data_IF_512630931705
#
_entry.id   IF_512630931705
#
_cell.length_a   1.000
_cell.length_b   1.000
_cell.length_c   1.000
_cell.angle_alpha   90.00
_cell.angle_beta   90.00
_cell.angle_gamma   90.00
#
_symmetry.space_group_name_H-M   'P 1'
#
loop_
_entity.id
_entity.type
_entity.pdbx_description
1 polymer ?
#
# COMPACT_ATOMS: atom_id res chain seq x y z
N UNK A 1 0.07 10.63 26.25
CA UNK A 1 0.18 11.63 25.47
C UNK A 1 1.22 11.77 24.71
N UNK A 2 1.25 10.78 23.45
CA UNK A 2 2.26 10.71 22.44
C UNK A 2 2.69 12.05 21.62
N UNK A 3 3.73 12.47 22.27
CA UNK A 3 4.33 14.09 21.49
C UNK A 3 4.45 14.45 20.41
N UNK A 4 3.15 14.58 19.76
CA UNK A 4 3.46 15.51 18.20
C UNK A 4 3.53 13.38 17.01
N UNK A 5 2.79 13.03 17.75
CA UNK A 5 2.71 11.88 16.54
C UNK A 5 0.92 12.06 16.00
N UNK A 6 1.70 11.87 14.49
CA UNK A 6 0.32 12.53 13.95
C UNK A 6 -0.77 10.88 14.02
N UNK A 7 -2.02 10.97 13.99
CA UNK A 7 -3.20 10.33 14.51
C UNK A 7 -2.89 9.25 13.08
N UNK A 8 -2.60 9.88 12.39
CA UNK A 8 -2.62 9.05 10.81
C UNK A 8 -1.21 7.94 10.67
N UNK A 9 -1.38 7.07 10.62
CA UNK A 9 -0.25 5.75 11.09
C UNK A 9 -0.37 4.78 10.20
N UNK A 10 0.42 4.63 9.59
CA UNK A 10 0.74 3.09 9.00
C UNK A 10 1.27 1.62 9.73
N UNK A 11 0.71 0.55 9.55
CA UNK A 11 0.96 -0.16 9.98
C UNK A 11 2.19 -1.11 9.22
N UNK A 12 3.05 -1.08 10.08
CA UNK A 12 4.43 -1.48 9.02
C UNK A 12 4.50 -3.07 9.19
N UNK A 13 4.40 -3.30 10.54
CA UNK A 13 4.67 -4.82 11.65
C UNK A 13 3.64 -5.23 12.18
N UNK A 14 2.92 -6.35 12.36
CA UNK A 14 2.21 -6.99 13.28
C UNK A 14 2.66 -8.51 13.47
N UNK A 15 3.24 -8.42 14.78
CA UNK A 15 5.06 -9.70 15.18
C UNK A 15 3.89 -9.23 16.83
N UNK A 16 5.36 -9.48 17.53
CA UNK A 16 5.16 -9.06 18.82
C UNK A 16 4.85 -7.78 19.47
N UNK A 17 4.77 -7.07 18.67
CA UNK A 17 4.84 -5.93 18.69
C UNK A 17 4.10 -5.29 17.56
N UNK A 18 3.27 -3.84 17.55
CA UNK A 18 2.60 -3.70 16.41
C UNK A 18 3.06 -2.28 15.78
N UNK A 19 4.40 -2.17 15.01
CA UNK A 19 5.04 -1.06 14.94
C UNK A 19 4.50 0.08 13.77
N UNK A 20 4.10 0.74 14.09
CA UNK A 20 3.36 2.34 13.26
C UNK A 20 4.20 2.82 12.69
N UNK A 21 4.02 3.87 11.52
CA UNK A 21 4.68 4.90 10.80
C UNK A 21 3.44 5.97 10.52
N UNK A 22 4.02 7.38 10.78
CA UNK A 22 4.03 8.48 10.41
C UNK A 22 4.54 8.39 8.55
N UNK A 23 3.76 8.44 7.59
CA UNK A 23 4.35 8.41 6.09
C UNK A 23 4.95 10.03 5.95
N UNK A 24 4.56 10.70 6.93
CA UNK A 24 4.82 12.07 6.28
C UNK A 24 5.95 13.18 7.26
N UNK A 25 5.89 12.28 8.37
CA UNK A 25 7.51 12.72 9.66
C UNK A 25 8.09 11.80 9.22
N UNK A 26 8.20 10.64 8.83
CA UNK A 26 8.80 9.33 8.99
C UNK A 26 9.03 8.63 10.70
N UNK A 27 8.41 9.57 11.84
CA UNK A 27 8.19 9.18 13.11
C UNK A 27 7.84 7.73 13.26
N UNK A 28 8.31 6.71 14.10
CA UNK A 28 7.84 5.23 14.21
C UNK A 28 7.45 5.07 16.18
N UNK A 29 5.94 4.69 15.74
CA UNK A 29 5.99 4.26 17.09
C UNK A 29 5.14 2.60 17.29
N UNK A 30 5.61 1.69 18.50
CA UNK A 30 5.71 0.82 18.74
C UNK A 30 4.54 0.38 20.11
N UNK A 31 3.69 -0.43 19.61
CA UNK A 31 2.75 -0.49 20.70
C UNK A 31 2.84 -2.31 21.34
N UNK A 32 3.20 -2.55 22.78
CA UNK A 32 2.50 -3.70 23.15
C UNK A 32 1.93 -4.24 23.00
N UNK A 33 1.89 -5.57 22.90
CA UNK A 33 0.50 -6.08 23.04
C UNK A 33 -0.59 -5.98 24.29
N UNK A 34 -0.13 -5.52 25.48
CA UNK A 34 -0.72 -5.17 26.63
C UNK A 34 -1.20 -4.18 26.50
N UNK A 35 -0.73 -3.07 25.81
CA UNK A 35 -1.51 -2.01 25.75
C UNK A 35 -2.37 -1.78 24.55
N UNK A 36 -1.98 -2.14 23.54
CA UNK A 36 -3.58 -2.62 22.43
C UNK A 36 -4.23 -2.74 23.27
N UNK A 37 -4.78 -4.08 23.87
CA UNK A 37 -5.45 -4.82 24.17
C UNK A 37 -6.44 -3.69 25.45
N UNK A 38 -5.90 -2.91 26.08
CA UNK A 38 -6.56 -2.17 26.97
C UNK A 38 -7.31 -1.32 25.90
N UNK A 39 -6.73 -0.56 25.33
CA UNK A 39 -7.18 0.42 23.85
C UNK A 39 -6.88 0.15 22.73
N UNK A 40 -8.49 -1.10 22.07
CA UNK A 40 -8.37 -1.51 20.80
C UNK A 40 -8.70 -0.36 20.13
N UNK A 41 -8.21 -0.14 18.52
CA UNK A 41 -8.27 0.39 17.72
C UNK A 41 -8.14 -0.18 16.26
N UNK A 42 -9.27 0.54 15.71
CA UNK A 42 -9.45 -0.02 14.28
C UNK A 42 -9.24 0.41 12.64
N UNK A 43 -8.80 -0.14 11.70
CA UNK A 43 -8.34 0.24 11.00
C UNK A 43 -9.26 1.16 10.10
N UNK A 44 -8.82 2.66 9.85
CA UNK A 44 -9.75 3.41 9.22
C UNK A 44 -9.85 3.51 7.47
N UNK A 45 -8.62 2.61 6.53
CA UNK A 45 -8.77 2.41 5.68
C UNK A 45 -8.40 0.64 5.43
N UNK A 46 -9.38 0.22 4.55
CA UNK A 46 -9.08 -1.61 4.12
C UNK A 46 -8.51 -1.47 2.94
N UNK A 47 -7.75 -2.36 2.39
CA UNK A 47 -7.13 -3.06 1.42
C UNK A 47 -7.73 -2.74 -0.06
N UNK A 48 -9.69 -2.54 -0.02
CA UNK A 48 -10.05 -2.66 -1.26
C UNK A 48 -10.48 -1.18 -1.29
N UNK A 49 -10.07 -0.30 -0.63
CA UNK A 49 -9.66 1.34 -0.76
C UNK A 49 -8.31 1.49 -1.39
N UNK A 50 -7.26 0.59 -1.88
CA UNK A 50 -6.10 0.54 -2.71
C UNK A 50 -6.17 0.89 -4.24
N UNK A 51 -5.71 2.03 -4.43
CA UNK A 51 -5.76 2.36 -6.07
C UNK A 51 -4.85 2.38 -6.96
N UNK A 52 -4.43 2.23 -7.91
CA UNK A 52 -3.12 2.05 -8.54
C UNK A 52 -2.47 2.97 -9.39
N UNK A 53 -1.60 3.78 -8.65
CA UNK A 53 -0.74 4.96 -9.39
C UNK A 53 0.82 4.54 -9.62
N UNK A 54 0.97 5.05 -11.14
CA UNK A 54 2.23 5.01 -11.75
C UNK A 54 2.99 6.14 -11.18
N UNK A 55 4.70 5.78 -10.85
CA UNK A 55 5.33 7.28 -10.55
C UNK A 55 5.99 7.44 -11.99
N UNK A 56 5.84 8.99 -11.80
CA UNK A 56 6.59 9.77 -13.15
C UNK A 56 7.63 10.14 -12.36
N UNK A 57 7.86 10.75 -11.61
CA UNK A 57 9.10 11.66 -11.09
C UNK A 57 8.79 11.24 -9.60
N UNK A 58 10.60 11.35 -9.56
CA UNK A 58 11.32 11.60 -7.55
C UNK A 58 12.04 12.87 -7.56
N UNK A 59 11.58 13.32 -6.44
CA UNK A 59 12.65 14.35 -6.55
C UNK A 59 13.21 14.13 -4.82
N UNK A 60 14.61 14.00 -4.83
CA UNK A 60 15.25 13.91 -3.49
C UNK A 60 15.65 15.09 -3.10
N UNK A 61 15.56 15.21 -1.62
CA UNK A 61 16.52 16.33 -0.89
C UNK A 61 17.76 15.99 -0.18
N UNK A 62 18.75 15.52 -1.36
CA UNK A 62 20.22 15.53 -0.79
C UNK A 62 20.80 16.47 0.62
N UNK A 63 19.97 17.36 0.39
CA UNK A 63 20.74 18.16 1.55
C UNK A 63 20.67 17.57 3.10
N UNK A 64 19.97 16.73 3.06
CA UNK A 64 19.82 16.19 4.39
C UNK A 64 19.92 14.74 4.53
N UNK A 65 21.23 14.34 5.50
CA UNK A 65 21.57 13.09 5.39
C UNK A 65 20.84 12.11 5.70
N UNK A 66 21.10 10.61 4.53
CA UNK A 66 20.41 9.89 4.38
C UNK A 66 20.67 9.49 5.89
N UNK A 67 19.73 9.07 6.64
CA UNK A 67 19.26 8.63 7.78
C UNK A 67 19.54 7.02 7.53
N UNK A 68 19.72 6.01 8.24
CA UNK A 68 20.28 4.84 8.36
C UNK A 68 18.59 3.78 8.58
N UNK A 69 17.80 4.52 7.99
CA UNK A 69 16.56 3.93 8.28
C UNK A 69 16.05 3.18 6.77
N UNK A 70 15.11 2.17 7.22
CA UNK A 70 14.42 1.66 6.46
C UNK A 70 13.78 2.76 5.20
N UNK A 71 13.32 3.63 5.25
CA UNK A 71 12.69 4.91 4.94
C UNK A 71 12.98 6.23 4.71
N UNK A 72 12.55 6.55 3.69
CA UNK A 72 13.30 7.74 2.86
C UNK A 72 12.04 9.05 2.76
N UNK A 73 12.07 9.75 2.91
CA UNK A 73 10.58 10.50 2.24
C UNK A 73 11.25 11.30 1.33
N UNK A 74 10.57 11.49 -0.05
CA UNK A 74 10.51 12.23 -1.17
C UNK A 74 9.34 12.85 -1.51
N UNK A 75 9.71 13.65 -2.76
CA UNK A 75 8.85 14.24 -3.11
C UNK A 75 8.33 13.28 -4.36
N UNK A 76 7.03 13.26 -5.12
CA UNK A 76 6.67 12.61 -5.96
C UNK A 76 5.87 12.53 -6.65
N UNK A 77 5.94 12.52 -8.25
CA UNK A 77 4.94 12.85 -9.41
C UNK A 77 4.24 11.68 -9.09
N UNK A 78 3.09 11.39 -9.15
CA UNK A 78 2.24 10.60 -9.63
C UNK A 78 1.29 10.24 -10.11
N UNK A 79 0.91 9.60 -11.36
CA UNK A 79 -0.63 9.38 -11.87
C UNK A 79 -1.50 8.04 -11.67
N UNK A 80 -2.76 8.05 -11.35
CA UNK A 80 -3.90 7.15 -11.19
C UNK A 80 -3.63 6.26 -12.65
N UNK A 81 -3.61 5.02 -12.74
CA UNK A 81 -3.64 4.11 -13.91
C UNK A 81 -5.18 4.31 -15.28
N UNK A 82 -6.02 5.09 -14.40
CA UNK A 82 -7.16 5.74 -15.33
C UNK A 82 -7.94 7.09 -15.16
N UNK A 83 -6.54 7.84 -14.95
CA UNK A 83 -6.66 9.18 -14.88
C UNK A 83 -5.29 10.22 -15.69
N UNK A 84 -5.33 10.96 -16.50
CA UNK A 84 -4.68 11.95 -16.86
C UNK A 84 -3.98 12.75 -15.99
N UNK A 85 -4.57 12.98 -14.56
CA UNK A 85 -4.28 14.08 -13.89
C UNK A 85 -2.58 13.63 -13.12
N UNK A 86 -2.08 14.38 -12.99
CA UNK A 86 -0.84 14.47 -12.17
C UNK A 86 -1.19 14.78 -10.94
N UNK A 87 -0.74 14.02 -9.75
CA UNK A 87 -0.52 14.31 -8.44
C UNK A 87 0.19 14.50 -7.98
N UNK A 88 0.93 15.77 -6.89
CA UNK A 88 2.24 15.92 -6.35
C UNK A 88 1.81 15.27 -4.93
N UNK A 89 3.13 14.16 -4.25
CA UNK A 89 2.68 13.91 -3.12
C UNK A 89 3.85 13.30 -2.71
N UNK A 90 4.41 13.59 -1.18
CA UNK A 90 6.01 12.79 -0.24
C UNK A 90 4.68 11.25 -0.38
N UNK A 91 6.09 10.34 -0.47
CA UNK A 91 5.56 8.91 -0.16
C UNK A 91 7.72 8.84 1.09
N UNK A 92 7.00 7.71 2.30
CA UNK A 92 8.15 7.12 3.07
C UNK A 92 8.73 6.32 2.07
N UNK A 93 8.36 5.90 1.15
CA UNK A 93 9.01 4.79 -0.07
C UNK A 93 10.27 5.07 -1.08
N UNK A 94 10.95 6.12 -0.12
CA UNK A 94 12.12 7.13 -1.18
C UNK A 94 12.55 5.55 -1.50
N UNK A 95 13.56 4.87 -1.22
CA UNK A 95 14.42 3.98 -1.42
C UNK A 95 14.01 2.64 -1.79
N UNK A 96 12.78 2.61 -2.01
CA UNK A 96 12.11 1.35 -2.80
C UNK A 96 11.76 2.07 -4.04
N UNK A 97 10.95 3.16 -4.18
CA UNK A 97 10.70 4.06 -5.20
C UNK A 97 11.41 3.61 -6.46
N UNK A 98 10.50 3.37 -7.98
CA UNK A 98 11.48 3.48 -8.91
C UNK A 98 10.09 4.15 -9.96
N UNK A 99 10.77 5.28 -10.71
CA UNK A 99 9.88 5.74 -11.74
C UNK A 99 9.48 4.90 -12.86
N UNK A 100 8.44 4.86 -13.82
CA UNK A 100 7.92 3.75 -14.09
C UNK A 100 6.86 2.65 -14.06
N UNK A 101 7.44 2.60 -12.51
CA UNK A 101 6.51 1.30 -11.91
C UNK A 101 5.27 1.80 -11.24
N UNK A 102 4.33 0.83 -11.33
CA UNK A 102 3.13 1.14 -10.67
C UNK A 102 3.14 0.53 -9.03
N UNK A 103 2.71 1.39 -8.27
CA UNK A 103 2.77 0.94 -6.70
C UNK A 103 0.97 1.57 -6.46
N UNK A 104 0.61 0.42 -5.37
CA UNK A 104 -0.69 0.77 -4.58
C UNK A 104 -0.90 1.90 -3.86
N UNK A 105 -1.56 2.74 -3.42
CA UNK A 105 -1.96 3.58 -2.72
C UNK A 105 -3.31 3.74 -2.34
N UNK A 106 -3.61 5.01 -0.96
CA UNK A 106 -4.51 5.37 -0.89
C UNK A 106 -4.99 6.37 -1.31
N UNK A 107 -5.86 7.02 -1.89
CA UNK A 107 -6.25 8.42 -2.66
C UNK A 107 -7.33 8.90 -1.48
N UNK A 108 -6.76 10.06 -0.34
CA UNK A 108 -7.78 10.07 0.76
C UNK A 108 -8.85 11.26 0.15
N UNK A 109 -8.36 12.57 -0.55
CA UNK A 109 -9.56 13.10 -1.16
C UNK A 109 -10.98 12.49 -1.69
N UNK A 110 -10.65 11.05 -2.33
CA UNK A 110 -11.71 10.03 -2.78
C UNK A 110 -12.53 9.09 -1.99
N UNK A 111 -11.87 8.96 -1.21
CA UNK A 111 -12.40 8.27 0.00
C UNK A 111 -13.02 8.47 0.81
N UNK A 112 -14.32 7.98 0.42
CA UNK A 112 -15.65 8.90 1.15
C UNK A 112 -15.57 8.33 2.58
N UNK A 113 -15.19 8.95 4.17
CA UNK A 113 -15.27 9.01 5.32
C UNK A 113 -16.72 8.87 5.80
N UNK A 114 -17.80 8.50 5.30
CA UNK A 114 -19.25 8.73 6.06
C UNK A 114 -19.68 8.02 6.85
N UNK A 115 -19.41 8.08 7.86
CA UNK A 115 -19.12 6.44 8.99
C UNK A 115 -18.29 6.17 10.05
N UNK A 116 -17.12 7.61 10.38
CA UNK A 116 -16.97 7.80 11.26
C UNK A 116 -16.88 8.86 11.76
N UNK A 117 -17.08 8.82 12.96
CA UNK A 117 -17.73 9.67 14.44
C UNK A 117 -17.16 11.14 13.91
N UNK A 118 -18.30 12.17 14.12
CA UNK A 118 -17.60 13.73 13.91
C UNK A 118 -16.29 14.09 14.25
N UNK A 119 -15.93 13.61 15.57
CA UNK A 119 -14.82 14.04 15.92
C UNK A 119 -13.54 13.21 15.41
N UNK A 120 -13.47 12.57 14.31
CA UNK A 120 -12.72 11.93 12.97
C UNK A 120 -13.36 12.73 11.87
N UNK A 121 -13.52 13.72 11.80
CA UNK A 121 -14.20 14.73 10.48
C UNK A 121 -12.86 15.53 10.05
N UNK A 122 -12.05 15.76 11.06
CA UNK A 122 -11.50 16.91 11.00
C UNK A 122 -10.18 16.35 10.35
N UNK A 123 -10.38 15.00 10.30
CA UNK A 123 -9.13 14.23 9.42
C UNK A 123 -8.52 14.80 8.24
N UNK A 124 -9.83 15.44 7.45
CA UNK A 124 -9.39 16.36 6.22
C UNK A 124 -8.32 16.99 6.22
N UNK A 125 -8.31 18.17 7.13
CA UNK A 125 -7.69 18.97 7.62
C UNK A 125 -6.28 18.58 8.28
N UNK A 126 -6.15 17.95 8.89
CA UNK A 126 -5.17 17.38 9.37
C UNK A 126 -3.52 16.82 8.86
N UNK A 127 -4.30 16.03 7.69
CA UNK A 127 -3.78 15.41 6.72
C UNK A 127 -2.75 16.23 5.60
N UNK A 128 -1.96 16.08 5.39
CA UNK A 128 -1.31 17.65 4.26
C UNK A 128 -1.16 16.70 3.03
N UNK A 129 -1.46 15.66 2.34
CA UNK A 129 -1.09 15.18 1.71
C UNK A 129 -2.39 13.84 0.94
N UNK A 130 -2.75 14.49 -0.43
CA UNK A 130 -3.85 13.49 -1.20
C UNK A 130 -3.72 12.37 -1.24
N UNK A 131 -2.60 11.64 -1.60
CA UNK A 131 -2.31 10.04 -1.41
C UNK A 131 -0.84 9.86 -0.66
N UNK A 132 -1.13 8.46 -0.65
CA UNK A 132 -0.49 7.56 0.33
C UNK A 132 -0.10 6.40 -0.38
N UNK A 133 1.34 6.41 -1.12
CA UNK A 133 2.12 5.26 -1.67
C UNK A 133 2.18 4.37 -0.26
N UNK A 134 1.90 2.90 -0.39
CA UNK A 134 1.80 2.00 0.24
C UNK A 134 2.90 0.78 -0.06
N UNK A 135 3.04 0.06 -1.25
CA UNK A 135 3.60 -0.52 -1.57
C UNK A 135 3.80 -1.04 -3.26
N UNK A 136 4.24 -1.53 -4.07
CA UNK A 136 4.91 -1.96 -4.99
C UNK A 136 3.89 -2.80 -5.72
N UNK A 137 3.41 -2.99 -7.28
CA UNK A 137 1.89 -3.89 -7.36
C UNK A 137 3.32 -4.57 -7.96
N UNK A 138 3.46 -5.89 -7.46
CA UNK A 138 3.70 -7.06 -7.87
C UNK A 138 3.54 -7.65 -9.60
N UNK A 139 3.94 -7.91 -10.33
CA UNK A 139 3.18 -8.15 -11.49
C UNK A 139 2.63 -9.27 -11.71
N UNK A 140 1.24 -9.55 -11.80
CA UNK A 140 0.53 -10.75 -12.02
C UNK A 140 1.77 -11.88 -12.82
N UNK A 141 1.90 -12.60 -12.41
CA UNK A 141 2.75 -13.77 -12.70
C UNK A 141 1.56 -13.95 -13.61
N UNK A 142 1.30 -14.56 -14.72
CA UNK A 142 0.67 -15.21 -15.81
C UNK A 142 1.89 -16.56 -15.64
N UNK A 143 1.02 -17.87 -14.62
CA UNK A 143 1.70 -19.08 -14.96
C UNK A 143 0.94 -19.77 -16.15
N UNK A 144 2.26 -19.06 -17.74
CA UNK A 144 1.41 -19.52 -18.58
C UNK A 144 1.97 -21.47 -18.25
N UNK A 145 0.50 -22.08 -17.81
CA UNK A 145 -0.05 -23.33 -18.40
C UNK A 145 0.33 -23.47 -19.07
N UNK A 146 1.20 -23.60 -20.25
CA UNK A 146 0.82 -23.95 -21.83
C UNK A 146 0.50 -25.27 -21.32
N UNK A 147 -0.78 -25.63 -21.47
CA UNK A 147 -1.78 -26.84 -21.11
C UNK A 147 -2.26 -27.07 -22.89
N UNK A 148 -1.21 -27.46 -23.15
CA UNK A 148 -1.31 -28.23 -24.40
C UNK A 148 -1.83 -29.65 -24.47
N UNK A 149 -3.11 -29.74 -25.38
CA UNK A 149 -3.69 -30.95 -25.45
C UNK A 149 -2.80 -31.56 -26.53
N UNK A 150 -1.98 -32.55 -26.28
CA UNK A 150 -1.15 -33.30 -26.65
C UNK A 150 -1.49 -34.32 -27.77
N UNK A 151 -2.68 -35.34 -27.78
CA UNK A 151 -3.79 -35.72 -28.48
C UNK A 151 -4.99 -36.05 -27.37
N UNK A 152 -6.26 -36.08 -28.36
CA UNK A 152 -7.50 -37.35 -28.10
C UNK A 152 -7.48 -38.43 -28.69
N UNK A 153 -7.18 -39.61 -27.69
CA UNK A 153 -7.34 -40.76 -27.88
C UNK A 153 -8.63 -41.14 -27.88
N UNK A 154 -9.57 -41.63 -29.11
CA UNK A 154 -10.78 -41.97 -28.88
C UNK A 154 -10.84 -43.50 -28.70
N UNK A 155 -10.60 -43.86 -27.61
CA UNK A 155 -10.90 -45.03 -27.20
C UNK A 155 -12.33 -45.41 -26.83
N UNK A 156 -12.90 -46.40 -28.00
CA UNK A 156 -14.59 -46.38 -27.76
C UNK A 156 -14.87 -47.49 -26.78
N UNK A 157 -14.69 -47.58 -25.06
CA UNK A 157 -15.26 -48.11 -24.05
C UNK A 157 -15.86 -46.82 -23.26
N UNK A 158 -16.55 -47.24 -22.62
CA UNK A 158 -17.73 -45.68 -21.33
C UNK A 158 -16.50 -45.81 -20.10
N UNK A 159 -15.89 -44.29 -19.87
CA UNK A 159 -15.68 -44.15 -18.89
C UNK A 159 -14.17 -42.91 -19.34
N UNK A 160 -15.02 -41.47 -19.04
CA UNK A 160 -13.44 -40.44 -18.98
C UNK A 160 -13.12 -40.53 -17.57
N UNK A 161 -11.76 -41.03 -18.15
CA UNK A 161 -11.11 -40.43 -16.92
C UNK A 161 -9.63 -39.36 -17.31
N UNK A 162 -10.20 -37.91 -16.51
CA UNK A 162 -9.49 -36.75 -16.80
C UNK A 162 -8.03 -37.03 -16.02
N UNK A 163 -7.11 -37.77 -16.54
CA UNK A 163 -5.60 -37.80 -15.81
C UNK A 163 -4.66 -36.58 -15.85
N UNK A 164 -4.75 -35.21 -15.51
CA UNK A 164 -3.92 -34.49 -15.30
C UNK A 164 -2.53 -34.80 -14.98
N UNK A 165 -1.44 -34.23 -15.32
CA UNK A 165 -0.14 -34.68 -15.29
C UNK A 165 0.86 -33.49 -15.40
N UNK A 166 1.39 -33.18 -14.13
CA UNK A 166 2.18 -32.04 -13.84
C UNK A 166 3.48 -32.02 -14.91
#
# INVERSE_FOLDING_TARGET
MNGGISPFLLCTNLTSTISLIDPFTLRTLEISNDTYWKRPFSSLFNKFNLKEFIILNIERDYAKPVANSKYELVDVEIMGTNSSKVIHTKSHLGKSLVVGDTYYGYDIKSINLNGLADEETDFENRIPFDVILIRKVKPKKFTRHNWVLKRIVTVRLHLHCLILVG
#
